data_IF_274268372746
#
_entry.id   IF_274268372746
#
_cell.length_a   1.000
_cell.length_b   1.000
_cell.length_c   1.000
_cell.angle_alpha   90.00
_cell.angle_beta   90.00
_cell.angle_gamma   90.00
#
_symmetry.space_group_name_H-M   'P 1'
#
loop_
_entity.id
_entity.type
_entity.pdbx_description
1 polymer ?
#
# COMPACT_ATOMS: atom_id res chain seq x y z
N UNK A 1 10.21 23.91 17.16
CA UNK A 1 9.56 22.77 18.28
C UNK A 1 8.10 22.93 18.26
N UNK A 2 7.10 22.56 17.08
CA UNK A 2 5.62 22.32 16.69
C UNK A 2 5.25 21.81 15.96
N UNK A 3 5.80 20.48 15.45
CA UNK A 3 5.49 19.61 14.12
C UNK A 3 5.05 18.01 14.99
N UNK A 4 5.52 17.58 16.07
CA UNK A 4 6.17 16.00 17.02
C UNK A 4 4.37 15.70 17.27
N UNK A 5 2.98 16.74 17.10
CA UNK A 5 1.65 16.49 17.85
C UNK A 5 0.46 15.96 16.83
N UNK A 6 1.08 16.31 15.46
CA UNK A 6 -0.29 15.83 15.05
C UNK A 6 -0.22 14.41 14.38
N UNK A 7 1.01 13.25 14.48
CA UNK A 7 1.04 12.14 14.55
C UNK A 7 0.34 11.25 15.28
N UNK A 8 0.62 11.67 16.29
CA UNK A 8 -0.09 10.61 17.11
C UNK A 8 -1.92 10.77 17.74
N UNK A 9 -2.47 11.52 17.26
CA UNK A 9 -3.44 12.11 17.17
C UNK A 9 -4.55 11.24 16.42
N UNK A 10 -4.03 10.95 15.36
CA UNK A 10 -4.79 10.31 14.70
C UNK A 10 -4.42 8.47 14.92
N UNK A 11 -3.34 7.72 15.17
CA UNK A 11 -3.62 6.58 16.12
C UNK A 11 -4.83 6.30 17.31
N UNK A 12 -4.66 7.87 17.91
CA UNK A 12 -5.94 7.63 19.24
C UNK A 12 -7.07 7.58 19.16
N UNK A 13 -7.38 8.05 17.47
CA UNK A 13 -8.80 7.93 17.24
C UNK A 13 -9.17 6.71 16.65
N UNK A 14 -8.90 6.24 16.06
CA UNK A 14 -8.84 4.45 16.03
C UNK A 14 -9.13 3.70 16.47
N UNK A 15 -8.50 4.01 17.97
CA UNK A 15 -8.41 3.06 19.17
C UNK A 15 -9.78 3.29 20.20
N UNK A 16 -10.09 4.65 19.96
CA UNK A 16 -11.29 4.38 20.66
C UNK A 16 -12.91 4.05 20.06
N UNK A 17 -12.59 2.92 18.96
CA UNK A 17 -14.30 2.31 18.36
C UNK A 17 -13.77 0.84 18.95
N UNK A 18 -12.57 0.60 19.64
CA UNK A 18 -12.40 -0.70 19.85
C UNK A 18 -12.54 -1.39 21.13
N UNK A 19 -12.81 0.18 22.17
CA UNK A 19 -13.01 -0.15 23.48
C UNK A 19 -14.37 -0.20 24.53
N UNK A 20 -15.26 -0.23 22.99
CA UNK A 20 -16.83 0.22 23.80
C UNK A 20 -17.91 -1.52 23.78
N UNK A 21 -17.10 -2.78 24.61
CA UNK A 21 -18.02 -3.30 24.80
C UNK A 21 -17.44 -3.81 27.19
N UNK A 22 -17.90 -3.20 27.74
CA UNK A 22 -17.63 -3.45 29.21
C UNK A 22 -18.31 -2.49 30.43
N UNK A 23 -19.77 -2.70 30.45
CA UNK A 23 -20.42 -1.53 31.39
C UNK A 23 -21.72 -2.31 31.73
N UNK A 24 -22.36 -2.27 32.40
CA UNK A 24 -23.41 -2.98 33.36
C UNK A 24 -24.58 -1.48 32.88
N UNK A 25 -25.52 -2.36 33.11
CA UNK A 25 -27.45 -2.10 32.95
C UNK A 25 -27.12 -0.31 32.71
N UNK A 26 -27.94 -0.07 32.21
CA UNK A 26 -29.33 1.03 32.03
C UNK A 26 -29.81 0.40 30.83
N UNK A 27 -31.52 0.05 31.66
CA UNK A 27 -32.83 0.31 30.88
C UNK A 27 -32.64 1.36 30.03
N UNK A 28 -33.07 1.92 29.08
CA UNK A 28 -33.02 3.01 27.89
C UNK A 28 -33.84 2.31 26.59
N UNK A 29 -35.23 2.68 26.65
CA UNK A 29 -35.53 3.00 25.58
C UNK A 29 -36.21 1.81 24.21
N UNK A 30 -36.85 1.34 24.67
CA UNK A 30 -37.43 0.24 23.08
C UNK A 30 -37.67 1.10 21.88
N UNK A 31 -36.90 1.34 21.10
CA UNK A 31 -36.59 1.49 19.74
C UNK A 31 -36.65 0.21 18.88
N UNK A 32 -37.51 -0.82 18.46
CA UNK A 32 -37.72 -1.62 17.94
C UNK A 32 -37.07 -1.31 16.97
N UNK A 33 -35.37 -1.29 16.80
CA UNK A 33 -34.63 -1.11 15.06
C UNK A 33 -35.18 -2.41 14.86
N UNK A 34 -35.61 -2.28 13.53
CA UNK A 34 -36.01 -3.17 12.64
C UNK A 34 -34.62 -4.26 12.57
N UNK A 35 -34.81 -5.22 12.47
CA UNK A 35 -33.22 -6.54 12.29
C UNK A 35 -32.92 -6.06 11.00
N UNK A 36 -31.57 -6.01 10.71
CA UNK A 36 -31.52 -5.94 9.33
C UNK A 36 -31.89 -6.90 8.35
N UNK A 37 -32.95 -7.65 8.74
CA UNK A 37 -33.28 -8.72 7.96
C UNK A 37 -33.96 -8.30 7.23
N UNK A 38 -35.23 -7.64 7.69
CA UNK A 38 -36.28 -7.13 7.05
C UNK A 38 -36.19 -5.58 6.35
N UNK A 39 -35.06 -5.36 6.21
CA UNK A 39 -34.38 -3.77 5.86
C UNK A 39 -34.96 -3.90 4.51
N UNK A 40 -36.11 -3.00 3.74
CA UNK A 40 -35.70 -2.77 2.50
C UNK A 40 -35.79 -1.41 1.61
N UNK A 41 -35.37 -0.62 2.66
CA UNK A 41 -35.18 0.57 2.46
C UNK A 41 -34.27 1.43 1.80
N UNK A 42 -33.24 0.46 1.34
CA UNK A 42 -31.88 0.50 0.41
C UNK A 42 -30.22 1.29 1.49
N UNK A 43 -29.39 1.33 0.84
CA UNK A 43 -28.36 1.45 1.80
C UNK A 43 -28.09 3.01 1.63
N UNK A 44 -27.96 3.77 2.75
CA UNK A 44 -27.15 5.11 2.58
C UNK A 44 -25.76 5.40 2.77
N UNK A 45 -25.26 4.10 3.60
CA UNK A 45 -23.74 3.94 3.57
C UNK A 45 -23.08 2.55 3.76
N UNK A 46 -22.26 2.35 2.76
CA UNK A 46 -21.43 1.40 3.41
C UNK A 46 -19.87 1.24 3.29
N UNK A 47 -19.32 0.41 3.91
CA UNK A 47 -17.98 0.21 4.33
C UNK A 47 -17.51 -0.83 4.63
N UNK A 48 -15.95 -1.12 3.53
CA UNK A 48 -15.83 -2.54 4.15
C UNK A 48 -14.32 -2.14 4.37
N UNK A 49 -13.60 -3.11 5.36
CA UNK A 49 -12.56 -2.56 5.85
C UNK A 49 -11.66 -4.30 5.51
N UNK A 50 -10.59 -4.44 5.07
CA UNK A 50 -9.69 -5.90 5.08
C UNK A 50 -8.45 -5.29 5.69
N UNK A 51 -8.24 -6.21 6.50
CA UNK A 51 -6.80 -6.11 6.99
C UNK A 51 -6.09 -7.23 6.67
N UNK A 52 -5.05 -7.70 5.64
CA UNK A 52 -4.32 -8.50 5.28
C UNK A 52 -3.42 -9.30 6.14
N UNK A 53 -2.62 -10.25 5.94
CA UNK A 53 -1.85 -10.93 7.21
C UNK A 53 -0.31 -10.12 7.05
N UNK A 54 0.60 -10.23 7.88
CA UNK A 54 1.79 -9.36 7.65
C UNK A 54 2.23 -9.48 6.26
N UNK A 55 2.37 -7.99 5.86
CA UNK A 55 3.15 -7.75 4.61
C UNK A 55 2.15 -7.54 3.28
N UNK A 56 1.00 -8.09 4.11
CA UNK A 56 -0.50 -8.05 3.08
C UNK A 56 -1.19 -6.64 3.33
N UNK A 57 -1.55 -6.35 1.91
CA UNK A 57 -1.87 -4.97 1.51
C UNK A 57 -3.41 -4.77 2.51
N UNK A 58 -3.23 -3.99 3.32
CA UNK A 58 -4.57 -3.36 3.96
C UNK A 58 -5.39 -2.18 3.75
N UNK A 59 -7.09 -2.19 3.18
CA UNK A 59 -7.43 -1.08 2.66
C UNK A 59 -8.76 -0.91 3.36
N UNK A 60 -9.60 0.22 2.73
CA UNK A 60 -11.05 0.11 3.18
C UNK A 60 -11.56 0.66 1.68
N UNK A 61 -12.80 0.20 1.86
CA UNK A 61 -13.63 1.33 0.79
C UNK A 61 -15.08 1.86 1.80
N UNK A 62 -15.49 2.80 0.98
CA UNK A 62 -16.61 3.57 2.00
C UNK A 62 -17.30 3.73 0.99
N UNK A 63 -18.68 4.06 0.81
CA UNK A 63 -19.43 4.36 -0.11
C UNK A 63 -20.61 5.40 0.72
N UNK A 64 -20.79 6.87 0.63
CA UNK A 64 -21.70 7.41 1.44
C UNK A 64 -22.48 8.44 0.55
N UNK A 65 -23.88 8.35 0.96
CA UNK A 65 -24.26 9.63 0.21
C UNK A 65 -24.50 10.35 1.94
N UNK A 66 -23.95 11.99 1.06
CA UNK A 66 -23.45 12.63 1.58
C UNK A 66 -23.97 14.33 0.75
N UNK A 67 -24.44 14.86 1.27
CA UNK A 67 -25.10 16.42 0.61
C UNK A 67 -25.49 16.23 -0.44
N UNK A 68 -26.17 15.23 -0.54
CA UNK A 68 -27.17 15.25 -2.20
C UNK A 68 -25.94 14.35 -3.18
N UNK A 69 -24.74 13.84 -3.09
CA UNK A 69 -23.98 13.03 -3.80
C UNK A 69 -23.67 11.83 -3.16
N UNK A 70 -23.36 11.02 -3.82
CA UNK A 70 -22.58 9.90 -3.76
C UNK A 70 -21.43 10.00 -3.66
N UNK A 71 -20.30 9.58 -2.47
CA UNK A 71 -19.01 10.15 -2.02
C UNK A 71 -18.47 8.09 -2.13
N UNK A 72 -17.36 7.83 -3.07
CA UNK A 72 -16.31 6.67 -2.23
C UNK A 72 -14.99 7.42 -2.27
N UNK A 73 -14.84 6.35 -0.89
CA UNK A 73 -13.20 6.89 -0.30
C UNK A 73 -12.93 5.84 -0.41
N UNK A 74 -11.61 5.44 -0.88
CA UNK A 74 -10.21 4.12 -1.20
C UNK A 74 -9.19 5.05 -0.09
N UNK A 75 -9.13 4.32 0.92
CA UNK A 75 -7.58 4.42 1.81
C UNK A 75 -7.27 3.02 1.89
N UNK A 76 -5.52 2.90 1.49
CA UNK A 76 -4.67 1.95 1.86
C UNK A 76 -3.22 1.77 2.11
N UNK A 77 -2.92 1.58 3.49
CA UNK A 77 -1.81 1.09 3.61
C UNK A 77 -0.70 1.39 2.63
N UNK A 78 -0.93 0.65 1.71
CA UNK A 78 0.54 0.66 0.50
C UNK A 78 0.00 2.49 -0.43
N UNK A 79 -0.61 2.87 0.20
CA UNK A 79 -0.87 4.57 -0.33
C UNK A 79 -0.82 5.28 0.64
N UNK A 80 -0.60 5.66 1.87
CA UNK A 80 -0.35 6.44 3.31
C UNK A 80 -0.29 7.54 2.65
N UNK A 81 0.76 8.21 1.47
CA UNK A 81 0.82 9.21 1.40
C UNK A 81 -0.50 9.90 0.83
N UNK A 82 -1.54 9.14 0.20
CA UNK A 82 -2.51 10.02 -0.40
C UNK A 82 -3.54 10.24 1.04
N UNK A 83 -3.55 9.46 2.08
CA UNK A 83 -4.40 9.50 2.70
C UNK A 83 -6.08 8.96 2.27
N UNK A 84 -6.88 9.68 2.68
CA UNK A 84 -8.31 9.40 2.24
C UNK A 84 -8.89 9.95 0.95
N UNK A 85 -8.25 9.04 -0.22
CA UNK A 85 -8.58 8.97 -1.52
C UNK A 85 -10.03 9.26 -2.09
N UNK A 86 -10.65 10.55 -2.38
CA UNK A 86 -11.97 10.86 -2.14
C UNK A 86 -12.36 10.81 -3.81
N UNK A 87 -13.96 10.15 -4.31
CA UNK A 87 -14.27 10.29 -5.54
C UNK A 87 -15.70 10.62 -5.22
N UNK A 88 -16.40 11.47 -6.33
CA UNK A 88 -17.73 11.58 -6.29
C UNK A 88 -18.02 10.67 -7.42
N UNK A 89 -19.02 10.06 -7.12
CA UNK A 89 -19.83 8.48 -8.01
C UNK A 89 -21.28 8.68 -8.13
N UNK A 90 -21.51 7.73 -9.17
CA UNK A 90 -23.41 8.00 -9.69
C UNK A 90 -24.28 7.17 -8.19
N UNK A 91 -25.10 8.21 -7.90
CA UNK A 91 -26.25 7.59 -6.59
C UNK A 91 -26.23 5.50 -6.96
N UNK A 92 -26.33 5.01 -8.24
CA UNK A 92 -26.61 3.77 -8.65
C UNK A 92 -25.66 2.62 -7.57
N UNK A 93 -24.36 3.06 -7.75
CA UNK A 93 -23.83 2.15 -6.54
C UNK A 93 -24.13 1.82 -5.33
N UNK A 94 -24.84 2.50 -4.95
CA UNK A 94 -25.41 2.03 -3.63
C UNK A 94 -26.37 1.23 -4.17
N UNK A 95 -27.52 1.26 -4.96
CA UNK A 95 -28.18 0.35 -5.19
C UNK A 95 -27.90 -0.38 -5.50
N UNK A 96 -26.39 -1.26 -6.39
CA UNK A 96 -25.51 -1.75 -6.44
C UNK A 96 -24.70 -2.55 -5.51
N UNK A 97 -24.60 -2.10 -4.67
CA UNK A 97 -24.16 -2.40 -3.35
C UNK A 97 -25.24 -3.07 -2.61
N UNK A 98 -26.23 -2.43 -2.56
CA UNK A 98 -28.19 -3.21 -2.08
C UNK A 98 -28.35 -4.50 -2.78
N UNK A 99 -28.24 -4.50 -3.94
CA UNK A 99 -28.50 -6.04 -4.85
C UNK A 99 -27.35 -7.05 -4.49
N UNK A 100 -26.00 -6.75 -3.78
CA UNK A 100 -25.39 -7.91 -3.57
C UNK A 100 -25.36 -7.97 -1.66
N UNK A 101 -26.14 -7.10 -1.29
CA UNK A 101 -26.12 -7.10 -0.08
C UNK A 101 -27.46 -7.98 0.13
N UNK A 102 -28.59 -8.21 -0.77
CA UNK A 102 -29.32 -8.99 -0.82
C UNK A 102 -29.37 -10.77 -1.36
N UNK A 103 -28.47 -11.01 -2.34
CA UNK A 103 -28.39 -11.97 -3.08
C UNK A 103 -27.24 -12.49 -2.37
N UNK A 104 -26.61 -11.96 -1.52
CA UNK A 104 -25.13 -12.76 -0.78
C UNK A 104 -25.78 -12.85 0.72
N UNK A 105 -27.13 -12.61 1.00
CA UNK A 105 -27.50 -12.86 2.43
C UNK A 105 -27.01 -12.39 3.63
N UNK A 106 -26.46 -10.94 3.62
CA UNK A 106 -25.33 -10.29 4.16
C UNK A 106 -26.42 -9.92 5.58
N UNK A 107 -27.50 -9.65 5.65
CA UNK A 107 -28.29 -9.69 6.24
C UNK A 107 -28.30 -10.38 7.69
N UNK A 108 -27.68 -12.07 7.35
CA UNK A 108 -27.15 -13.22 7.96
C UNK A 108 -26.53 -12.76 8.95
N UNK A 109 -25.18 -12.12 8.51
CA UNK A 109 -24.34 -11.59 9.29
C UNK A 109 -23.89 -10.25 10.42
N UNK A 110 -25.38 -9.85 10.43
CA UNK A 110 -25.37 -9.17 11.37
C UNK A 110 -25.25 -9.05 12.74
N UNK A 111 -24.43 -9.00 13.30
CA UNK A 111 -23.75 -9.20 14.86
C UNK A 111 -22.88 -10.00 15.00
N UNK A 112 -22.30 -10.99 13.53
CA UNK A 112 -21.09 -11.51 13.37
C UNK A 112 -19.77 -10.56 14.09
N UNK A 113 -19.34 -11.59 14.99
CA UNK A 113 -17.90 -10.85 15.30
C UNK A 113 -16.76 -12.54 15.72
N UNK A 114 -16.19 -12.92 14.90
CA UNK A 114 -15.65 -14.30 15.17
C UNK A 114 -14.11 -14.30 14.75
N UNK A 115 -13.10 -14.63 16.24
CA UNK A 115 -11.98 -14.82 15.62
C UNK A 115 -11.53 -16.49 15.66
N UNK A 116 -10.64 -16.58 14.88
CA UNK A 116 -9.85 -17.89 14.81
C UNK A 116 -8.66 -18.35 15.74
N UNK A 117 -8.40 -18.02 16.79
CA UNK A 117 -7.28 -17.75 17.69
C UNK A 117 -6.09 -19.46 17.43
N UNK A 118 -6.44 -20.26 16.17
CA UNK A 118 -5.23 -20.83 15.67
C UNK A 118 -4.34 -20.60 14.60
N UNK A 119 -4.84 -19.23 13.86
CA UNK A 119 -4.14 -18.17 13.13
C UNK A 119 -3.12 -17.20 13.74
N UNK A 120 -2.26 -17.26 13.71
CA UNK A 120 -1.21 -16.55 14.10
C UNK A 120 -1.14 -14.91 13.41
N UNK A 121 -1.19 -14.98 12.03
CA UNK A 121 -0.92 -13.98 10.91
C UNK A 121 -2.43 -14.66 9.84
N UNK A 122 -2.73 -13.52 9.76
CA UNK A 122 -3.93 -14.17 8.58
C UNK A 122 -4.90 -12.80 8.42
N UNK A 123 -5.82 -13.11 7.65
CA UNK A 123 -6.64 -11.88 7.18
C UNK A 123 -7.44 -11.51 7.99
N UNK A 124 -8.35 -10.23 7.94
CA UNK A 124 -9.29 -9.84 8.77
C UNK A 124 -10.29 -8.89 8.23
N UNK A 125 -11.81 -9.23 8.12
CA UNK A 125 -12.80 -8.05 7.75
C UNK A 125 -13.35 -7.23 8.58
N UNK A 126 -14.21 -6.17 8.09
CA UNK A 126 -15.04 -5.51 8.33
C UNK A 126 -16.24 -5.03 7.55
N UNK A 127 -17.48 -5.49 7.88
CA UNK A 127 -18.69 -4.54 6.92
C UNK A 127 -19.30 -4.15 8.17
N UNK A 128 -19.61 -2.37 7.42
CA UNK A 128 -20.81 -1.93 8.18
C UNK A 128 -21.66 -0.89 7.15
N UNK A 129 -23.17 -1.31 7.50
CA UNK A 129 -23.86 -0.64 6.08
C UNK A 129 -24.92 -0.19 7.23
N UNK A 130 -25.36 1.11 6.57
CA UNK A 130 -26.28 1.65 6.86
C UNK A 130 -27.35 2.21 5.99
N UNK A 131 -28.50 1.87 6.14
CA UNK A 131 -29.68 1.62 5.57
C UNK A 131 -30.49 3.17 5.69
N UNK A 132 -31.26 3.28 4.29
CA UNK A 132 -31.99 4.43 4.63
C UNK A 132 -33.14 4.99 5.34
N UNK A 133 -33.66 3.95 6.07
CA UNK A 133 -34.68 4.34 7.18
C UNK A 133 -33.91 4.39 8.42
N UNK A 134 -32.96 4.32 8.36
CA UNK A 134 -31.47 4.53 9.66
C UNK A 134 -31.26 3.48 10.62
N UNK A 135 -31.67 2.32 9.99
CA UNK A 135 -31.15 0.93 10.45
C UNK A 135 -29.80 0.35 10.52
N UNK A 136 -29.26 -0.50 10.78
CA UNK A 136 -27.45 -0.69 10.36
C UNK A 136 -27.32 -1.80 10.69
N UNK A 137 -26.08 -2.33 10.43
CA UNK A 137 -25.59 -3.64 10.52
C UNK A 137 -24.25 -3.86 10.34
N UNK A 138 -23.33 -4.49 11.46
CA UNK A 138 -22.06 -4.76 11.67
C UNK A 138 -21.82 -6.50 11.83
N UNK A 139 -20.64 -6.67 10.79
CA UNK A 139 -19.85 -7.75 10.71
C UNK A 139 -18.24 -7.93 11.38
N UNK A 140 -17.80 -8.62 11.67
CA UNK A 140 -16.44 -8.31 11.56
C UNK A 140 -15.76 -9.75 11.80
N UNK A 141 -14.55 -10.21 11.30
CA UNK A 141 -14.34 -11.67 11.45
C UNK A 141 -12.68 -11.58 11.20
N UNK A 142 -11.93 -12.28 11.91
CA UNK A 142 -10.51 -12.40 11.99
C UNK A 142 -10.31 -14.06 11.85
N UNK A 143 -9.17 -14.39 10.99
CA UNK A 143 -9.36 -15.73 10.16
C UNK A 143 -10.79 -16.73 9.99
N UNK A 144 -11.62 -16.07 10.39
CA UNK A 144 -12.88 -16.26 10.58
C UNK A 144 -14.11 -15.95 9.59
N UNK A 145 -14.56 -16.61 8.71
CA UNK A 145 -15.28 -15.51 7.56
C UNK A 145 -16.64 -16.60 7.30
N UNK A 146 -17.72 -15.88 7.68
CA UNK A 146 -19.18 -16.37 7.56
C UNK A 146 -19.04 -16.96 5.87
N UNK A 147 -20.38 -17.83 5.45
CA UNK A 147 -20.84 -18.23 4.29
C UNK A 147 -20.90 -17.30 3.60
N UNK A 148 -20.76 -17.23 2.45
CA UNK A 148 -20.91 -16.69 1.09
C UNK A 148 -19.92 -15.28 0.98
N UNK A 149 -18.76 -15.51 2.47
CA UNK A 149 -17.82 -14.15 2.02
C UNK A 149 -17.03 -14.01 0.93
N UNK A 150 -16.89 -15.10 0.33
CA UNK A 150 -15.85 -15.11 -1.39
C UNK A 150 -16.56 -14.57 -1.96
N UNK A 151 -17.70 -14.63 -2.30
CA UNK A 151 -18.64 -14.94 -3.39
C UNK A 151 -19.67 -12.93 -3.02
N UNK A 152 -19.69 -12.48 -1.54
CA UNK A 152 -19.72 -11.35 -2.00
C UNK A 152 -18.40 -10.53 -1.62
N UNK A 153 -17.44 -10.90 -1.57
CA UNK A 153 -16.19 -9.91 -1.88
C UNK A 153 -15.66 -9.74 -3.35
N UNK A 154 -16.25 -11.15 -4.34
CA UNK A 154 -16.09 -10.86 -5.39
C UNK A 154 -17.11 -9.74 -6.22
N UNK A 155 -17.94 -9.93 -5.98
CA UNK A 155 -19.36 -8.98 -6.34
C UNK A 155 -19.27 -7.73 -5.93
N UNK A 156 -18.59 -7.40 -4.73
CA UNK A 156 -18.34 -6.42 -4.22
C UNK A 156 -17.11 -5.62 -4.58
N UNK A 157 -16.31 -6.29 -5.38
CA UNK A 157 -14.70 -5.95 -5.95
C UNK A 157 -15.36 -5.40 -7.36
N UNK A 158 -15.90 -6.27 -7.95
CA UNK A 158 -16.36 -6.10 -9.55
C UNK A 158 -17.36 -4.56 -9.58
N UNK A 159 -17.51 -4.15 -8.29
CA UNK A 159 -18.51 -2.81 -8.15
C UNK A 159 -17.64 -2.04 -7.86
N UNK A 160 -16.71 -1.94 -6.75
CA UNK A 160 -15.77 -0.66 -6.32
C UNK A 160 -14.19 -0.60 -7.28
N UNK A 161 -14.10 -1.60 -7.59
CA UNK A 161 -12.63 -1.79 -7.98
C UNK A 161 -12.37 -0.29 -9.17
N UNK A 162 -13.53 0.19 -9.97
CA UNK A 162 -13.31 -0.06 -10.95
C UNK A 162 -13.27 1.93 -10.61
N UNK A 163 -13.94 1.96 -9.37
CA UNK A 163 -13.84 3.16 -8.68
C UNK A 163 -12.61 3.61 -8.00
N UNK A 164 -11.73 2.41 -7.79
CA UNK A 164 -10.77 2.45 -6.65
C UNK A 164 -9.52 2.79 -8.20
N UNK A 165 -9.71 2.19 -9.02
CA UNK A 165 -8.75 2.30 -10.00
C UNK A 165 -8.89 4.19 -10.63
N UNK A 166 -9.66 4.51 -10.62
CA UNK A 166 -9.98 5.61 -10.98
C UNK A 166 -9.69 6.49 -9.91
N UNK A 167 -9.60 6.38 -8.64
CA UNK A 167 -9.51 7.93 -7.64
C UNK A 167 -7.85 7.52 -7.78
N UNK A 168 -7.09 6.48 -8.23
CA UNK A 168 -5.79 6.14 -7.89
C UNK A 168 -5.32 7.06 -9.09
N UNK A 169 -5.35 6.54 -10.30
CA UNK A 169 -5.39 7.54 -11.55
C UNK A 169 -5.46 8.57 -11.51
N UNK A 170 -6.53 9.42 -10.50
CA UNK A 170 -6.42 11.09 -10.44
C UNK A 170 -5.57 11.33 -9.52
N UNK A 171 -4.73 10.43 -8.38
CA UNK A 171 -4.37 11.12 -7.56
C UNK A 171 -2.85 10.95 -8.01
N UNK A 172 -2.60 9.69 -8.60
CA UNK A 172 -1.40 9.83 -9.05
C UNK A 172 -1.07 11.30 -10.25
N UNK A 173 -2.37 11.41 -11.29
CA UNK A 173 -1.85 12.70 -11.94
C UNK A 173 -1.78 14.10 -11.24
N UNK A 174 -2.47 14.04 -10.28
CA UNK A 174 -1.84 15.06 -9.29
C UNK A 174 -0.74 15.17 -8.35
N UNK A 175 -0.31 14.07 -7.97
CA UNK A 175 1.18 13.32 -7.48
C UNK A 175 2.29 14.09 -8.56
N UNK A 176 1.97 13.41 -9.84
CA UNK A 176 3.01 13.77 -11.06
C UNK A 176 3.09 15.32 -11.41
N UNK A 177 1.54 15.89 -11.56
CA UNK A 177 1.78 17.68 -11.49
C UNK A 177 2.58 18.24 -10.31
N UNK A 178 1.99 17.96 -9.27
CA UNK A 178 2.89 18.64 -8.40
C UNK A 178 4.37 18.42 -8.17
N UNK A 179 4.98 17.48 -8.86
CA UNK A 179 6.31 16.96 -8.64
C UNK A 179 7.15 16.31 -7.12
N UNK A 180 8.38 16.13 -6.87
CA UNK A 180 8.99 15.31 -6.25
C UNK A 180 9.26 16.85 -5.38
N UNK A 181 9.07 17.11 -4.21
CA UNK A 181 9.72 18.44 -3.29
C UNK A 181 11.04 17.99 -1.93
N UNK A 182 10.24 16.16 -1.74
CA UNK A 182 11.01 15.72 -0.72
C UNK A 182 12.75 15.60 -0.99
N UNK A 183 13.70 15.59 -0.18
CA UNK A 183 14.96 14.91 -0.38
C UNK A 183 15.13 13.24 -0.74
N UNK A 184 15.78 12.80 -0.97
CA UNK A 184 15.67 11.33 -1.27
C UNK A 184 16.12 10.19 0.25
N UNK A 185 15.45 9.68 0.90
CA UNK A 185 15.46 9.43 2.21
C UNK A 185 15.92 7.90 2.18
N UNK A 186 15.70 6.97 1.18
CA UNK A 186 16.31 5.41 0.64
C UNK A 186 16.09 5.37 -0.71
N UNK A 187 16.09 4.62 -1.17
CA UNK A 187 16.58 3.31 -2.07
C UNK A 187 17.10 1.91 -1.85
N UNK A 188 16.02 1.70 -2.86
CA UNK A 188 16.35 0.23 -2.95
C UNK A 188 15.63 -0.34 -4.59
N UNK A 189 16.43 -1.05 -4.92
CA UNK A 189 16.67 -1.61 -6.55
C UNK A 189 16.72 -2.77 -6.76
N UNK A 190 16.30 -3.46 -7.23
CA UNK A 190 16.45 -4.89 -7.31
C UNK A 190 16.77 -5.22 -8.69
N UNK A 191 17.68 -5.45 -9.73
CA UNK A 191 17.56 -6.22 -10.72
C UNK A 191 17.75 -7.56 -11.21
N UNK A 192 17.02 -8.66 -11.46
CA UNK A 192 17.29 -9.82 -12.17
C UNK A 192 17.82 -9.26 -13.57
N UNK A 193 18.42 -10.26 -14.49
CA UNK A 193 19.15 -9.99 -15.46
C UNK A 193 19.48 -11.33 -16.12
N UNK A 194 18.94 -12.02 -17.12
CA UNK A 194 19.95 -13.31 -17.72
C UNK A 194 20.69 -13.22 -18.53
N UNK A 195 21.44 -12.93 -18.35
CA UNK A 195 23.12 -12.98 -19.08
C UNK A 195 23.17 -14.37 -20.21
N UNK A 196 24.17 -14.16 -21.55
CA UNK A 196 24.70 -15.64 -21.82
C UNK A 196 24.97 -16.22 -21.18
N UNK A 197 25.76 -16.11 -19.99
CA UNK A 197 26.46 -17.03 -19.04
C UNK A 197 26.67 -17.30 -17.65
N UNK A 198 24.76 -17.21 -17.16
CA UNK A 198 24.14 -17.27 -16.08
C UNK A 198 23.09 -16.23 -15.58
N UNK A 199 22.46 -15.97 -14.65
CA UNK A 199 21.60 -14.86 -14.19
C UNK A 199 23.00 -13.93 -13.10
N UNK A 200 22.70 -12.62 -13.67
CA UNK A 200 22.87 -11.17 -13.26
C UNK A 200 21.90 -10.85 -12.06
N UNK A 201 21.97 -10.81 -10.79
CA UNK A 201 21.26 -9.88 -9.88
C UNK A 201 21.69 -8.89 -9.06
N UNK A 202 21.08 -7.92 -9.18
CA UNK A 202 22.02 -6.81 -8.54
C UNK A 202 21.24 -6.29 -7.70
N UNK A 203 21.37 -6.24 -6.40
CA UNK A 203 20.76 -5.90 -5.36
C UNK A 203 21.43 -4.13 -4.52
N UNK A 204 20.45 -3.23 -4.81
CA UNK A 204 21.14 -2.09 -4.24
C UNK A 204 19.83 -1.65 -2.83
N UNK A 205 20.97 -1.56 -1.92
CA UNK A 205 19.90 -1.25 -0.89
C UNK A 205 20.85 0.01 0.02
N UNK A 206 20.03 1.22 -0.25
CA UNK A 206 20.13 2.99 0.77
C UNK A 206 18.94 3.02 1.59
N UNK A 207 19.79 3.00 2.82
CA UNK A 207 18.12 3.42 4.00
C UNK A 207 18.98 4.34 4.42
N UNK A 208 18.39 5.30 4.99
CA UNK A 208 18.83 6.59 6.12
C UNK A 208 18.17 6.06 7.29
N UNK A 209 18.80 5.07 8.08
CA UNK A 209 18.40 4.74 9.59
C UNK A 209 18.39 6.01 10.21
N UNK A 210 17.25 6.72 10.14
CA UNK A 210 17.03 7.59 11.48
C UNK A 210 17.53 7.41 12.84
N UNK A 211 17.64 6.08 12.85
CA UNK A 211 17.30 5.02 14.28
C UNK A 211 18.91 4.73 14.63
N UNK A 212 19.94 4.64 13.60
CA UNK A 212 21.08 4.06 14.13
C UNK A 212 22.19 5.39 13.32
N UNK A 213 22.35 6.75 14.48
CA UNK A 213 23.18 7.60 13.85
C UNK A 213 23.47 7.91 12.39
N UNK A 214 23.01 8.54 11.79
CA UNK A 214 23.33 8.94 10.55
C UNK A 214 24.11 8.25 9.66
N UNK A 215 24.22 6.57 9.74
CA UNK A 215 24.83 5.73 8.99
C UNK A 215 23.87 5.53 7.87
N UNK A 216 24.41 5.21 6.96
CA UNK A 216 23.53 4.52 5.53
C UNK A 216 24.24 2.91 5.84
N UNK A 217 23.59 1.79 4.93
CA UNK A 217 23.91 0.59 5.00
C UNK A 217 23.72 0.73 3.70
N UNK A 218 24.82 0.76 2.79
CA UNK A 218 24.95 0.27 1.40
C UNK A 218 25.10 -1.33 1.26
N UNK A 219 24.01 -2.14 0.67
CA UNK A 219 24.46 -3.42 0.55
C UNK A 219 24.44 -4.07 -0.65
N UNK A 220 25.39 -4.23 -1.35
CA UNK A 220 25.22 -4.58 -2.59
C UNK A 220 25.92 -6.07 -2.44
N UNK A 221 24.66 -6.87 -3.27
CA UNK A 221 24.55 -8.31 -3.49
C UNK A 221 25.11 -8.36 -5.06
N UNK A 222 25.93 -8.62 -5.72
CA UNK A 222 25.70 -8.76 -6.87
C UNK A 222 26.49 -10.13 -7.48
N UNK A 223 25.96 -11.27 -8.11
CA UNK A 223 26.37 -12.53 -8.97
C UNK A 223 27.16 -12.10 -9.56
N UNK A 224 27.53 -10.71 -10.20
CA UNK A 224 28.69 -10.81 -11.45
C UNK A 224 29.68 -10.86 -11.11
N UNK A 225 30.51 -11.53 -11.18
CA UNK A 225 31.85 -11.16 -11.40
C UNK A 225 32.68 -10.27 -12.11
N UNK A 226 31.90 -10.15 -13.46
CA UNK A 226 32.50 -8.81 -14.49
C UNK A 226 32.24 -7.54 -13.84
N UNK A 227 31.28 -7.10 -13.13
CA UNK A 227 31.17 -6.10 -12.33
C UNK A 227 32.09 -5.66 -11.01
N UNK A 228 32.13 -6.79 -10.33
CA UNK A 228 32.28 -6.64 -8.57
C UNK A 228 33.49 -8.30 -8.40
N UNK A 229 34.18 -7.89 -9.27
CA UNK A 229 35.90 -8.75 -9.54
C UNK A 229 36.09 -8.93 -7.98
N UNK A 230 35.57 -7.95 -7.07
CA UNK A 230 36.27 -8.34 -5.19
C UNK A 230 35.03 -8.33 -4.95
N UNK A 231 33.99 -8.39 -4.94
CA UNK A 231 32.90 -8.31 -4.06
C UNK A 231 32.81 -9.99 -3.78
N UNK A 232 32.81 -10.79 -2.54
CA UNK A 232 32.87 -11.89 -1.98
C UNK A 232 30.98 -12.13 -1.26
N UNK A 233 30.68 -11.95 -2.20
CA UNK A 233 28.78 -12.76 -2.38
C UNK A 233 28.08 -11.70 -1.23
N UNK A 234 28.12 -10.71 -0.38
CA UNK A 234 28.09 -10.03 0.45
C UNK A 234 28.78 -8.98 1.03
N UNK A 235 28.47 -7.54 0.06
CA UNK A 235 29.11 -6.64 0.79
C UNK A 235 28.16 -5.83 1.84
N UNK A 236 28.58 -5.33 2.45
CA UNK A 236 28.03 -4.56 3.76
C UNK A 236 28.75 -3.29 3.56
N UNK A 237 28.80 -2.31 3.23
CA UNK A 237 29.46 -0.82 3.53
C UNK A 237 28.30 0.06 4.60
N UNK A 238 28.71 0.46 6.02
CA UNK A 238 28.56 1.82 6.59
C UNK A 238 29.24 2.78 5.97
N UNK A 239 28.06 3.79 5.33
CA UNK A 239 28.66 4.95 4.94
C UNK A 239 28.14 6.08 5.43
N UNK A 240 28.55 6.95 6.18
CA UNK A 240 27.47 7.78 6.12
C UNK A 240 26.87 8.85 5.31
N UNK A 241 25.23 8.36 5.99
CA UNK A 241 24.27 9.09 4.57
C UNK A 241 24.48 10.22 3.84
N UNK A 242 25.14 11.53 4.95
CA UNK A 242 25.85 12.64 4.32
C UNK A 242 27.02 12.69 3.30
N UNK A 243 27.09 11.41 3.20
CA UNK A 243 28.22 11.35 2.42
C UNK A 243 28.09 10.84 0.86
N UNK A 244 27.14 10.65 0.74
CA UNK A 244 26.27 10.15 -0.36
C UNK A 244 25.87 11.80 -1.28
N UNK A 245 26.15 11.24 -2.71
CA UNK A 245 25.90 12.45 -3.63
C UNK A 245 24.95 11.77 -4.39
N UNK A 246 23.52 12.20 -3.54
CA UNK A 246 22.20 12.20 -4.28
C UNK A 246 21.77 12.74 -5.66
N UNK A 247 22.43 13.43 -6.12
CA UNK A 247 22.46 14.28 -6.97
C UNK A 247 22.21 13.70 -8.02
N UNK A 248 23.47 12.55 -8.66
CA UNK A 248 22.78 12.02 -9.70
C UNK A 248 21.70 11.31 -10.05
N UNK A 249 21.34 10.89 -8.87
CA UNK A 249 19.87 9.99 -8.68
C UNK A 249 18.52 10.82 -8.55
N UNK A 250 18.85 11.60 -8.18
CA UNK A 250 17.37 12.87 -8.23
C UNK A 250 17.86 12.87 -9.66
N UNK A 251 18.71 13.74 -10.46
CA UNK A 251 18.51 14.06 -11.85
C UNK A 251 17.81 12.87 -12.88
N UNK A 252 18.69 11.14 -12.68
CA UNK A 252 17.92 10.67 -12.87
C UNK A 252 16.39 10.03 -12.83
N UNK A 253 16.04 10.49 -11.69
CA UNK A 253 14.33 10.50 -11.50
C UNK A 253 13.85 11.76 -12.24
N UNK A 254 13.97 12.37 -12.38
CA UNK A 254 13.21 13.43 -13.47
C UNK A 254 13.61 13.58 -14.99
N UNK A 255 15.12 13.07 -15.07
CA UNK A 255 15.24 12.76 -16.58
C UNK A 255 14.17 11.35 -17.42
N UNK A 256 14.00 10.95 -16.21
CA UNK A 256 13.68 9.16 -16.82
C UNK A 256 11.81 8.86 -15.97
N UNK A 257 11.54 10.38 -15.92
CA UNK A 257 10.08 10.80 -15.71
C UNK A 257 9.86 9.36 -14.47
N UNK A 258 10.58 9.16 -13.62
CA UNK A 258 10.20 7.79 -12.41
C UNK A 258 9.11 7.80 -11.81
N UNK A 259 8.86 9.31 -11.45
CA UNK A 259 7.49 9.15 -11.15
C UNK A 259 5.91 8.76 -11.46
N UNK A 260 5.94 8.88 -12.75
CA UNK A 260 5.32 8.06 -13.74
C UNK A 260 5.19 6.87 -13.59
N UNK A 261 6.19 5.89 -12.66
CA UNK A 261 6.32 4.61 -12.21
C UNK A 261 5.64 3.87 -10.94
N UNK A 262 4.83 5.55 -10.54
CA UNK A 262 4.76 4.59 -9.12
C UNK A 262 3.11 4.34 -8.81
N UNK A 263 2.98 3.05 -8.22
CA UNK A 263 2.45 2.09 -8.45
C UNK A 263 2.18 1.09 -9.39
N UNK A 264 3.61 1.27 -10.03
CA UNK A 264 3.96 0.41 -11.39
C UNK A 264 4.02 -1.71 -10.40
N UNK A 265 2.77 -2.27 -10.86
CA UNK A 265 3.20 -3.68 -10.71
C UNK A 265 2.71 -4.07 -11.91
N UNK A 266 3.69 -4.75 -12.60
CA UNK A 266 2.91 -5.21 -13.76
C UNK A 266 3.44 -6.99 -13.85
N UNK A 267 3.41 -7.77 -13.42
CA UNK A 267 4.01 -9.53 -14.00
C UNK A 267 3.58 -10.24 -15.45
N UNK A 268 4.26 -10.31 -15.91
CA UNK A 268 3.80 -11.11 -16.69
C UNK A 268 3.20 -12.22 -16.37
N UNK A 269 1.85 -13.20 -17.24
CA UNK A 269 1.37 -14.38 -16.67
C UNK A 269 2.19 -15.56 -16.77
N UNK A 270 3.29 -15.44 -17.31
CA UNK A 270 4.31 -16.57 -17.20
C UNK A 270 5.32 -16.07 -17.00
N UNK A 271 5.62 -16.57 -15.43
CA UNK A 271 6.79 -15.93 -14.97
C UNK A 271 7.49 -17.08 -14.94
N UNK A 272 8.05 -17.42 -16.09
CA UNK A 272 9.50 -18.14 -16.21
C UNK A 272 11.14 -17.72 -16.00
N UNK A 273 11.65 -17.53 -14.97
CA UNK A 273 12.38 -17.00 -15.15
C UNK A 273 12.95 -15.66 -15.87
N UNK A 274 12.19 -14.90 -16.54
CA UNK A 274 12.16 -13.43 -16.99
C UNK A 274 13.26 -12.53 -16.25
N UNK A 275 13.71 -11.58 -17.19
CA UNK A 275 14.12 -10.24 -16.42
C UNK A 275 12.74 -9.98 -15.21
N UNK A 276 13.31 -8.97 -13.65
CA UNK A 276 12.33 -9.21 -12.80
C UNK A 276 13.29 -7.73 -12.17
N UNK A 277 12.34 -6.54 -12.04
CA UNK A 277 13.24 -5.39 -11.21
C UNK A 277 11.82 -5.07 -9.94
N UNK A 278 12.54 -4.78 -8.85
CA UNK A 278 11.82 -3.60 -8.25
C UNK A 278 12.55 -2.90 -7.92
N UNK A 279 11.70 -1.49 -7.58
CA UNK A 279 12.25 0.05 -7.30
C UNK A 279 11.60 0.70 -6.46
N UNK A 280 12.47 0.73 -5.29
CA UNK A 280 11.61 2.00 -4.44
C UNK A 280 12.17 2.98 -3.86
N UNK A 281 11.86 3.88 -3.86
CA UNK A 281 12.48 5.54 -3.39
C UNK A 281 11.55 5.90 -2.83
N UNK A 282 12.12 6.83 -1.12
CA UNK A 282 11.33 6.99 -0.29
C UNK A 282 11.85 8.34 0.10
N UNK A 283 11.29 9.45 0.16
CA UNK A 283 11.28 11.05 0.50
C UNK A 283 10.78 11.64 1.57
N UNK A 284 11.60 12.87 2.19
CA UNK A 284 11.51 13.26 3.50
C UNK A 284 9.86 13.67 3.78
N UNK A 285 9.37 13.97 2.48
CA UNK A 285 7.84 14.67 2.37
C UNK A 285 7.02 13.17 2.37
N UNK A 286 7.40 12.24 2.88
CA UNK A 286 6.51 10.60 2.73
C UNK A 286 6.34 10.58 1.45
N UNK A 287 6.53 10.94 0.34
CA UNK A 287 6.55 10.30 -0.56
C UNK A 287 6.95 8.86 -1.04
N UNK A 288 6.61 7.75 -1.71
CA UNK A 288 7.64 6.75 -1.78
C UNK A 288 7.11 6.82 -3.29
N UNK A 289 7.50 5.75 -3.89
CA UNK A 289 7.46 5.35 -5.43
C UNK A 289 7.94 4.40 -5.42
N UNK A 290 6.87 2.77 -5.78
CA UNK A 290 7.59 1.61 -5.85
C UNK A 290 7.26 1.28 -7.16
N UNK A 291 8.20 0.71 -7.67
CA UNK A 291 7.60 -0.13 -8.93
C UNK A 291 8.46 -1.51 -9.22
N UNK A 292 7.56 -2.31 -9.31
CA UNK A 292 8.05 -4.10 -9.96
C UNK A 292 7.68 -4.38 -11.02
N UNK A 293 8.02 -5.37 -11.60
CA UNK A 293 7.55 -6.69 -12.34
C UNK A 293 8.24 -7.24 -13.34
N UNK A 294 8.23 -7.85 -14.41
CA UNK A 294 8.73 -8.25 -15.51
C UNK A 294 8.61 -7.75 -16.86
N UNK A 295 7.43 -7.15 -16.69
CA UNK A 295 7.15 -6.01 -17.74
C UNK A 295 7.91 -4.42 -17.56
N UNK A 296 8.72 -3.93 -18.43
CA UNK A 296 8.96 -3.18 -17.89
C UNK A 296 8.39 -1.40 -18.32
N UNK A 297 8.85 -0.43 -17.67
CA UNK A 297 8.31 0.87 -17.41
C UNK A 297 8.74 1.74 -19.40
N UNK A 298 8.10 2.63 -19.44
CA UNK A 298 8.90 3.42 -20.51
C UNK A 298 10.53 4.26 -19.24
N UNK A 299 11.37 4.27 -20.41
CA UNK A 299 12.04 4.90 -19.68
C UNK A 299 13.38 3.66 -19.14
N UNK A 300 13.24 2.48 -18.65
CA UNK A 300 13.64 1.77 -17.89
C UNK A 300 14.76 1.44 -18.20
N UNK A 301 15.42 1.01 -19.38
CA UNK A 301 16.59 0.26 -19.99
C UNK A 301 17.20 1.76 -19.99
N UNK A 302 17.22 2.61 -20.24
CA UNK A 302 17.89 3.64 -19.91
C UNK A 302 17.80 4.54 -18.15
N UNK A 303 17.52 4.42 -17.55
CA UNK A 303 17.35 4.56 -16.17
C UNK A 303 18.35 3.62 -15.57
N UNK A 304 17.46 1.90 -16.19
CA UNK A 304 18.84 0.87 -15.19
C UNK A 304 20.57 1.06 -15.69
N UNK A 305 20.27 1.59 -17.36
CA UNK A 305 21.86 1.76 -17.74
C UNK A 305 22.64 2.73 -17.29
N UNK A 306 21.94 3.77 -16.81
CA UNK A 306 22.54 4.80 -15.30
C UNK A 306 22.99 4.59 -14.51
N UNK A 307 21.98 4.16 -14.10
CA UNK A 307 21.87 4.07 -12.14
C UNK A 307 23.25 2.65 -12.28
N UNK A 308 23.47 1.75 -12.38
CA UNK A 308 24.03 1.09 -12.37
C UNK A 308 25.43 1.59 -12.48
N UNK A 309 25.91 2.12 -13.35
CA UNK A 309 27.87 3.02 -13.18
C UNK A 309 27.47 3.69 -11.58
N UNK A 310 26.88 4.63 -11.63
CA UNK A 310 26.50 5.10 -10.42
C UNK A 310 26.68 4.69 -8.94
N UNK A 311 25.86 3.38 -8.76
CA UNK A 311 26.02 2.69 -7.90
C UNK A 311 27.65 2.14 -8.15
N UNK A 312 27.92 1.46 -9.32
CA UNK A 312 29.49 1.17 -9.42
C UNK A 312 30.57 2.16 -8.81
N UNK A 313 30.25 3.14 -9.02
CA UNK A 313 31.06 4.49 -8.72
C UNK A 313 30.81 4.59 -6.77
N UNK A 314 29.90 4.75 -6.43
CA UNK A 314 29.72 4.77 -4.88
C UNK A 314 30.38 3.41 -4.07
N UNK A 315 30.32 2.22 -4.81
CA UNK A 315 30.19 1.34 -4.14
C UNK A 315 32.12 1.74 -4.59
N UNK A 316 32.67 1.87 -5.49
CA UNK A 316 34.33 1.84 -5.54
C UNK A 316 34.89 2.63 -4.41
N UNK A 317 34.19 3.98 -4.37
CA UNK A 317 34.46 5.01 -3.58
C UNK A 317 34.67 4.40 -2.08
N UNK A 318 34.05 4.11 -1.42
CA UNK A 318 34.01 3.20 -0.16
C UNK A 318 34.75 2.17 0.13
N UNK A 319 34.89 1.48 -0.60
CA UNK A 319 35.83 0.16 -1.04
C UNK A 319 37.34 0.89 -0.64
N UNK A 320 37.87 1.59 -0.99
CA UNK A 320 39.17 2.55 -1.34
C UNK A 320 39.50 2.89 0.00
N UNK A 321 38.35 3.40 0.48
CA UNK A 321 38.85 4.20 2.02
C UNK A 321 38.96 3.51 3.44
N UNK A 322 37.77 1.91 2.96
CA UNK A 322 38.84 0.47 4.22
C UNK A 322 40.01 -0.11 4.28
N UNK A 323 40.70 0.23 2.97
CA UNK A 323 41.11 -0.20 3.10
C UNK A 323 42.79 0.55 3.41
N UNK A 324 42.33 1.87 3.48
CA UNK A 324 43.57 2.51 3.95
C UNK A 324 43.68 2.93 5.74
N UNK A 325 43.21 1.74 6.35
CA UNK A 325 42.97 1.17 7.74
C UNK A 325 43.89 -0.51 8.27
#
# INVERSE_FOLDING_TARGET
MKKTIMGVIIFMSILSLLTGCGGLGEKGSNGKGKRAKDNESGISAFEYYYNGSIGANSYSYKVEEKDSKVMFTYTAMQHEEFGDMILECEPEILDRLYKVYKEQRIAEWDGYDKYNPQVLDGDGFSVNIKFKDGGSMSASGSNAFPVRYADFKSDMYEILKPLEEKVLEQNRAELIAKGINGNLTSIMVHFIQHGTSGKDEYDFFIIDDKYRENNCEITIKSYSERYFPKCERHCYLHVPYSEIDFTPVRQMIDDYEILKWYDYDKAAEDYNNEEWFQIAFSFDDDLRINACGTEHPEHYDEFRNAFIPWMIRVYDQYQDEKNID
#
